data_IF_511008990557
#
_entry.id   IF_511008990557
#
_cell.length_a   1.000
_cell.length_b   1.000
_cell.length_c   1.000
_cell.angle_alpha   90.00
_cell.angle_beta   90.00
_cell.angle_gamma   90.00
#
_symmetry.space_group_name_H-M   'P 1'
#
loop_
_entity.id
_entity.type
_entity.pdbx_description
1 polymer ?
#
# COMPACT_ATOMS: atom_id res chain seq x y z
N UNK A 1 -3.08 6.85 -22.15
CA UNK A 1 -2.65 6.67 -20.97
C UNK A 1 -0.86 6.72 -20.92
N UNK A 2 0.26 6.92 -21.01
CA UNK A 2 1.38 7.35 -20.85
C UNK A 2 1.52 8.91 -20.39
N UNK A 3 0.40 9.82 -20.87
CA UNK A 3 0.58 10.92 -20.04
C UNK A 3 -0.03 11.00 -18.23
N UNK A 4 -0.94 10.46 -18.42
CA UNK A 4 -1.74 9.84 -17.21
C UNK A 4 -1.18 8.76 -16.24
N UNK A 5 -0.40 8.37 -16.60
CA UNK A 5 0.47 7.32 -15.75
C UNK A 5 1.36 8.25 -15.05
N UNK A 6 2.47 8.70 -16.30
CA UNK A 6 3.24 10.27 -15.36
C UNK A 6 2.39 10.96 -14.45
N UNK A 7 1.15 11.28 -14.80
CA UNK A 7 0.63 12.31 -13.92
C UNK A 7 0.36 11.83 -12.28
N UNK A 8 0.26 10.69 -12.08
CA UNK A 8 0.04 9.93 -11.13
C UNK A 8 1.30 9.63 -10.36
N UNK A 9 2.49 9.38 -11.31
CA UNK A 9 3.62 9.37 -11.14
C UNK A 9 4.05 10.40 -10.19
N UNK A 10 3.75 11.97 -10.68
CA UNK A 10 4.73 13.15 -10.18
C UNK A 10 3.53 13.62 -9.62
N UNK A 11 2.94 13.41 -8.71
CA UNK A 11 1.72 14.19 -7.66
C UNK A 11 1.89 13.11 -6.55
N UNK A 12 2.37 13.24 -6.18
CA UNK A 12 2.68 12.46 -4.36
C UNK A 12 1.25 13.35 -3.69
N UNK A 13 0.75 12.78 -3.58
CA UNK A 13 -0.54 13.63 -2.90
C UNK A 13 -0.24 13.73 -1.54
N UNK A 14 0.02 14.93 -0.71
CA UNK A 14 0.45 15.34 0.49
C UNK A 14 -1.45 15.50 0.34
N UNK A 15 -2.46 14.81 0.97
CA UNK A 15 -3.40 14.39 1.13
C UNK A 15 -3.94 15.02 2.13
N UNK A 16 -3.91 16.86 2.43
CA UNK A 16 -4.45 17.65 3.77
C UNK A 16 -5.98 17.58 3.69
N UNK A 17 -6.44 16.94 2.66
CA UNK A 17 -7.82 16.61 3.01
C UNK A 17 -7.73 14.83 4.04
N UNK A 18 -8.26 14.77 5.14
CA UNK A 18 -8.45 13.77 5.64
C UNK A 18 -9.34 12.51 5.20
N UNK A 19 -10.26 13.23 4.20
CA UNK A 19 -11.46 12.04 3.54
C UNK A 19 -10.25 11.27 2.43
N UNK A 20 -9.98 12.64 1.75
CA UNK A 20 -9.11 11.28 0.42
C UNK A 20 -7.83 10.76 0.84
N UNK A 21 -6.99 11.25 2.30
CA UNK A 21 -5.83 10.56 2.47
C UNK A 21 -6.30 9.18 3.14
N UNK A 22 -7.67 8.93 3.82
CA UNK A 22 -8.64 7.91 4.32
C UNK A 22 -8.32 7.00 3.05
N UNK A 23 -9.11 7.52 2.39
CA UNK A 23 -9.46 6.42 0.82
C UNK A 23 -8.32 6.18 0.14
N UNK A 24 -7.01 6.79 0.30
CA UNK A 24 -6.04 6.43 -0.27
C UNK A 24 -5.23 4.91 0.28
N UNK A 25 -4.84 5.39 1.38
CA UNK A 25 -5.24 4.38 2.20
C UNK A 25 -6.05 2.74 2.33
N UNK A 26 -7.51 3.36 2.15
CA UNK A 26 -8.41 1.85 1.91
C UNK A 26 -7.85 1.41 0.63
N UNK A 27 -7.41 1.94 -0.02
CA UNK A 27 -7.30 1.74 -1.67
C UNK A 27 -6.37 0.98 -1.75
N UNK A 28 -4.98 1.34 -0.91
CA UNK A 28 -3.50 0.36 -1.02
C UNK A 28 -3.92 -0.60 -0.22
N UNK A 29 -4.66 -0.96 1.01
CA UNK A 29 -5.17 -1.36 1.24
C UNK A 29 -5.94 -2.77 0.42
N UNK A 30 -6.66 -2.65 -0.06
CA UNK A 30 -7.54 -3.25 -0.88
C UNK A 30 -6.61 -3.61 -1.98
N UNK A 31 -6.09 -3.11 -2.70
CA UNK A 31 -5.35 -3.75 -3.88
C UNK A 31 -4.22 -4.75 -3.02
N UNK A 32 -3.59 -4.84 -2.05
CA UNK A 32 -2.67 -5.58 -1.35
C UNK A 32 -3.70 -6.87 -1.22
N UNK A 33 -4.96 -6.83 -0.78
CA UNK A 33 -5.79 -7.99 -0.22
C UNK A 33 -6.04 -8.46 -2.08
N UNK A 34 -6.57 -7.69 -2.70
CA UNK A 34 -7.14 -8.29 -3.62
C UNK A 34 -6.09 -9.26 -4.75
N UNK A 35 -4.83 -8.22 -5.23
CA UNK A 35 -3.64 -8.75 -5.60
C UNK A 35 -3.33 -10.24 -5.22
N UNK A 36 -3.05 -10.34 -3.62
CA UNK A 36 -2.82 -11.36 -3.31
C UNK A 36 -3.93 -12.83 -3.36
N UNK A 37 -5.14 -12.38 -2.90
CA UNK A 37 -6.03 -13.10 -3.33
C UNK A 37 -5.81 -13.77 -5.02
N UNK A 38 -5.86 -12.93 -5.62
CA UNK A 38 -5.65 -13.13 -7.37
C UNK A 38 -4.09 -14.31 -7.29
N UNK A 39 -3.04 -13.38 -6.96
CA UNK A 39 -1.64 -14.72 -7.25
C UNK A 39 -2.49 -16.15 -6.37
N UNK A 40 -2.38 -16.17 -5.16
CA UNK A 40 -3.29 -17.63 -4.46
C UNK A 40 -4.18 -18.25 -5.71
N UNK A 41 -4.87 -17.51 -6.18
CA UNK A 41 -5.63 -18.07 -7.06
C UNK A 41 -5.34 -18.75 -8.64
N UNK A 42 -4.13 -17.74 -9.39
CA UNK A 42 -3.77 -18.29 -10.21
C UNK A 42 -2.31 -19.09 -10.21
N UNK A 43 -1.65 -18.93 -9.41
CA UNK A 43 0.10 -19.44 -9.00
C UNK A 43 -0.99 -20.66 -7.55
N UNK A 44 -0.83 -21.86 -7.84
CA UNK A 44 -0.96 -22.58 -6.92
C UNK A 44 0.08 -22.26 -5.99
N UNK A 45 0.59 -21.55 -5.48
CA UNK A 45 1.35 -21.42 -4.54
C UNK A 45 1.16 -21.36 -3.16
N UNK A 46 0.99 -23.12 -2.87
CA UNK A 46 0.78 -23.54 -1.41
C UNK A 46 0.89 -23.24 -0.39
N UNK A 47 1.87 -22.03 -0.20
CA UNK A 47 2.26 -20.87 0.51
C UNK A 47 1.74 -19.42 0.35
N UNK A 48 0.69 -18.91 1.08
CA UNK A 48 0.29 -17.50 0.93
C UNK A 48 1.00 -16.62 1.48
N UNK A 49 2.03 -17.05 2.30
CA UNK A 49 2.82 -15.93 2.78
C UNK A 49 4.23 -15.76 2.08
N UNK A 50 4.10 -16.81 0.79
CA UNK A 50 5.44 -16.38 -0.38
C UNK A 50 4.51 -15.42 -1.20
N UNK A 51 3.11 -15.11 -1.39
CA UNK A 51 2.31 -14.56 -2.09
C UNK A 51 2.53 -13.18 -1.98
N UNK A 52 2.50 -12.92 -0.03
CA UNK A 52 2.87 -11.82 0.46
C UNK A 52 3.72 -10.94 0.41
N UNK A 53 4.83 -11.96 0.49
CA UNK A 53 6.30 -11.40 0.19
C UNK A 53 6.56 -10.64 -0.96
N UNK A 54 5.94 -11.83 -2.19
CA UNK A 54 6.23 -10.94 -3.69
C UNK A 54 5.97 -10.16 -3.74
N UNK A 55 4.16 -10.09 -3.81
CA UNK A 55 3.75 -8.80 -3.67
C UNK A 55 3.63 -7.20 -3.07
N UNK A 56 4.40 -7.64 -1.64
CA UNK A 56 4.70 -6.67 -1.19
C UNK A 56 6.20 -5.89 -1.41
N UNK A 57 7.22 -6.99 -1.63
CA UNK A 57 8.80 -6.66 -2.42
C UNK A 57 8.25 -5.63 -3.76
N UNK A 58 7.37 -6.44 -4.69
CA UNK A 58 7.16 -6.03 -6.09
C UNK A 58 6.22 -4.36 -6.11
N UNK A 59 5.69 -4.19 -5.25
CA UNK A 59 4.54 -3.22 -5.45
C UNK A 59 6.08 -1.98 -4.44
N UNK A 60 7.09 -2.67 -3.33
CA UNK A 60 7.85 -1.56 -2.78
C UNK A 60 8.73 -1.31 -4.10
N UNK A 61 9.05 -2.19 -4.70
CA UNK A 61 10.19 -1.86 -6.07
C UNK A 61 9.68 -1.19 -6.88
N UNK A 62 8.62 -1.51 -7.89
CA UNK A 62 7.93 -1.45 -8.71
C UNK A 62 7.13 -0.22 -8.96
N UNK A 63 6.48 -0.06 -7.82
CA UNK A 63 5.49 1.25 -7.51
C UNK A 63 6.12 2.25 -7.10
N UNK A 64 6.27 2.36 -5.30
CA UNK A 64 7.20 3.09 -4.49
C UNK A 64 7.95 3.90 -5.06
N UNK A 65 9.24 2.64 -5.25
CA UNK A 65 10.34 2.99 -6.29
C UNK A 65 10.37 4.21 -7.18
N UNK A 66 9.28 3.75 -7.96
CA UNK A 66 9.09 4.34 -9.14
C UNK A 66 8.73 5.69 -9.08
N UNK A 67 7.97 5.89 -8.22
CA UNK A 67 7.39 6.94 -7.62
C UNK A 67 8.22 7.79 -7.16
N UNK A 68 9.23 7.48 -6.18
CA UNK A 68 10.31 8.15 -5.91
C UNK A 68 11.51 8.99 -7.13
N UNK A 69 11.56 7.57 -8.27
CA UNK A 69 12.63 8.24 -9.31
C UNK A 69 11.61 9.22 -9.82
N UNK A 70 10.93 9.49 -10.18
CA UNK A 70 10.01 10.19 -11.01
C UNK A 70 9.35 11.40 -10.86
N UNK A 71 9.54 11.49 -9.29
CA UNK A 71 8.68 12.61 -8.72
C UNK A 71 10.03 13.34 -8.07
N UNK A 72 11.30 12.92 -7.87
CA UNK A 72 12.51 13.37 -7.31
C UNK A 72 13.36 13.63 -8.80
N UNK A 73 12.43 14.11 -9.59
CA UNK A 73 13.16 14.22 -10.56
C UNK A 73 14.47 15.09 -10.71
N UNK A 74 15.32 15.73 -11.84
CA UNK A 74 16.75 16.35 -12.10
C UNK A 74 16.69 17.88 -10.96
N UNK A 75 16.12 18.15 -10.49
CA UNK A 75 16.01 19.74 -9.75
C UNK A 75 15.27 19.39 -8.16
N UNK A 76 13.91 17.88 -8.19
CA UNK A 76 13.59 18.14 -6.66
C UNK A 76 14.54 17.50 -6.06
N UNK A 77 14.75 17.68 -4.53
CA UNK A 77 15.11 16.96 -3.55
C UNK A 77 14.40 15.94 -3.03
N UNK A 78 14.62 14.65 -2.43
CA UNK A 78 14.08 14.00 -1.70
C UNK A 78 13.48 14.79 -0.57
N UNK A 79 12.06 14.44 -0.60
CA UNK A 79 11.48 15.04 0.74
C UNK A 79 11.01 14.07 1.50
N UNK A 80 11.19 14.44 3.09
CA UNK A 80 10.42 13.17 3.75
C UNK A 80 9.13 12.93 3.78
N UNK A 81 8.99 14.00 3.29
CA UNK A 81 7.05 13.71 2.83
C UNK A 81 6.86 12.59 1.89
N UNK A 82 7.77 12.78 0.94
CA UNK A 82 7.40 11.74 -0.40
C UNK A 82 8.05 10.00 0.54
N UNK A 83 9.03 10.06 0.82
CA UNK A 83 9.28 8.88 1.78
C UNK A 83 8.37 8.34 2.49
N UNK A 84 7.76 9.30 3.66
CA UNK A 84 6.92 8.81 4.41
C UNK A 84 5.01 8.31 3.97
N UNK A 85 5.22 8.87 2.50
CA UNK A 85 3.94 8.63 2.04
C UNK A 85 4.36 7.23 1.18
N UNK A 86 5.10 6.96 0.59
CA UNK A 86 5.44 5.85 -0.24
C UNK A 86 5.75 4.98 1.35
N UNK A 87 5.93 4.73 2.34
CA UNK A 87 6.25 3.55 3.64
C UNK A 87 4.67 3.75 4.07
N UNK A 88 3.93 4.71 3.93
CA UNK A 88 2.45 4.12 4.52
C UNK A 88 1.31 3.98 3.42
N UNK A 89 1.61 3.44 2.11
CA UNK A 89 1.12 3.56 0.96
C UNK A 89 1.74 1.80 1.26
N UNK A 90 3.06 1.56 0.85
CA UNK A 90 3.39 -0.19 0.77
C UNK A 90 2.83 -0.77 2.48
N UNK A 91 3.37 -0.15 3.67
CA UNK A 91 2.21 -0.58 4.49
C UNK A 91 0.72 -1.06 4.76
N UNK A 92 0.14 -0.19 3.95
CA UNK A 92 -1.48 -0.48 3.77
C UNK A 92 -1.65 -2.17 2.68
N UNK A 93 -0.96 -1.31 1.61
CA UNK A 93 -0.43 -3.20 0.58
C UNK A 93 -0.23 -4.17 1.34
N UNK A 94 0.64 -4.27 2.19
CA UNK A 94 1.34 -5.34 3.00
C UNK A 94 0.33 -5.34 4.29
N UNK A 95 -0.55 -4.87 4.43
CA UNK A 95 -1.80 -5.34 5.57
C UNK A 95 -2.45 -5.80 4.82
N UNK A 96 -3.06 -5.02 3.52
CA UNK A 96 -4.30 -5.85 2.55
C UNK A 96 -3.71 -7.71 2.34
N UNK A 97 -2.38 -7.82 1.62
CA UNK A 97 -1.79 -8.27 1.65
C UNK A 97 -2.00 -10.15 2.76
N UNK A 98 -1.54 -9.31 3.58
CA UNK A 98 -1.90 -10.16 5.51
C UNK A 98 -3.04 -10.78 5.56
N UNK A 99 -3.84 -9.90 5.41
CA UNK A 99 -5.07 -10.11 5.54
C UNK A 99 -6.12 -10.59 4.80
N UNK A 100 -5.64 -10.80 3.59
CA UNK A 100 -5.89 -11.85 2.52
C UNK A 100 -5.32 -13.37 2.68
N UNK A 101 -4.35 -13.53 2.63
CA UNK A 101 -3.09 -14.79 3.44
C UNK A 101 -3.85 -15.21 4.69
N UNK A 102 -4.05 -14.80 5.89
CA UNK A 102 -4.76 -15.18 6.90
C UNK A 102 -6.30 -15.52 6.68
N UNK A 103 -6.98 -14.44 6.03
CA UNK A 103 -8.34 -15.56 5.33
C UNK A 103 -8.27 -17.15 4.85
N UNK A 104 -7.09 -16.52 4.28
CA UNK A 104 -6.86 -18.00 3.12
C UNK A 104 -6.60 -19.03 4.17
N UNK A 105 -5.49 -18.94 5.19
CA UNK A 105 -5.24 -20.15 6.03
C UNK A 105 -6.23 -20.11 7.55
N UNK A 106 -7.16 -18.97 7.44
CA UNK A 106 -8.61 -19.05 8.51
C UNK A 106 -7.45 -18.28 10.24
N UNK A 107 -6.27 -17.96 10.20
CA UNK A 107 -5.81 -17.42 11.37
C UNK A 107 -6.52 -16.21 11.57
N UNK A 108 -7.74 -16.53 12.19
CA UNK A 108 -8.43 -15.24 13.01
C UNK A 108 -7.70 -13.93 13.51
N UNK A 109 -6.74 -14.59 14.13
CA UNK A 109 -5.67 -13.32 15.15
C UNK A 109 -5.16 -12.72 14.24
N UNK A 110 -4.82 -13.13 13.19
CA UNK A 110 -3.78 -12.28 12.14
C UNK A 110 -4.51 -11.11 11.51
N UNK A 111 -5.47 -12.12 11.15
CA UNK A 111 -6.82 -11.25 10.22
C UNK A 111 -6.59 -9.57 11.48
N UNK A 112 -7.57 -10.05 12.71
CA UNK A 112 -7.87 -8.98 13.53
C UNK A 112 -6.64 -7.99 13.95
N UNK A 113 -5.21 -8.66 14.15
CA UNK A 113 -4.10 -7.75 13.88
C UNK A 113 -3.65 -7.07 13.24
N UNK A 114 -3.80 -7.37 11.42
CA UNK A 114 -3.84 -6.94 10.69
C UNK A 114 -5.03 -5.54 10.66
N UNK A 115 -6.17 -5.60 10.88
CA UNK A 115 -7.59 -4.88 10.57
C UNK A 115 -7.05 -3.94 11.74
N UNK A 116 -6.77 -4.10 12.82
CA UNK A 116 -6.57 -3.14 13.82
C UNK A 116 -5.44 -2.52 13.83
N UNK A 117 -4.59 -2.78 13.05
CA UNK A 117 -2.82 -1.86 12.20
C UNK A 117 -3.39 -0.80 11.48
N UNK A 118 -4.34 -1.59 10.40
CA UNK A 118 -5.13 -0.75 9.52
C UNK A 118 -5.86 0.50 10.19
N UNK A 119 -6.35 0.04 11.08
CA UNK A 119 -7.81 1.07 11.89
C UNK A 119 -6.54 2.10 12.91
N UNK A 120 -5.82 2.30 13.45
CA UNK A 120 -5.04 2.30 14.10
C UNK A 120 -4.03 4.09 12.90
N UNK A 121 -3.43 2.99 12.31
CA UNK A 121 -3.04 4.43 11.05
C UNK A 121 -3.65 4.84 10.06
N UNK A 122 -4.88 4.72 10.18
CA UNK A 122 -6.15 5.30 9.27
C UNK A 122 -7.06 6.31 10.65
N UNK A 123 -7.05 6.11 11.54
CA UNK A 123 -7.18 6.90 12.64
C UNK A 123 -6.15 7.72 13.17
N UNK A 124 -4.90 7.39 13.43
CA UNK A 124 -3.66 8.27 14.00
C UNK A 124 -3.75 9.32 12.62
N UNK A 125 -4.06 8.87 11.21
CA UNK A 125 -3.52 10.04 10.25
C UNK A 125 -5.08 10.83 9.51
N UNK A 126 -6.32 10.48 10.04
CA UNK A 126 -7.27 11.22 10.06
C UNK A 126 -7.13 12.22 11.20
N UNK A 127 -6.85 11.73 12.39
CA UNK A 127 -6.81 12.64 13.61
C UNK A 127 -5.60 13.75 13.23
N UNK A 128 -4.80 13.56 12.92
CA UNK A 128 -3.31 14.61 12.14
C UNK A 128 -3.77 15.62 11.73
N UNK A 129 -4.61 15.45 11.09
CA UNK A 129 -5.50 16.24 9.56
C UNK A 129 -6.84 17.18 9.74
N UNK A 130 -7.08 16.98 10.97
CA UNK A 130 -8.46 17.80 11.59
C UNK A 130 -7.98 18.60 12.10
#
# INVERSE_FOLDING_TARGET
>A
MIALIRAMFATPEAQADPYVWAAALMGHWAIGAGLTALIMAIWIIREAWNAVAVLSMAYLVGWEGGQLITAAGPQRRLSWALVWDGILDWSAVTLGAITAAALWHRRRRLIAAAVAATAVILTAGVGRRK
#
